data_IF_875790405651
#
_entry.id   IF_875790405651
#
_cell.length_a   1.000
_cell.length_b   1.000
_cell.length_c   1.000
_cell.angle_alpha   90.00
_cell.angle_beta   90.00
_cell.angle_gamma   90.00
#
_symmetry.space_group_name_H-M   'P 1'
#
loop_
_entity.id
_entity.type
_entity.pdbx_description
1 polymer ?
#
# COMPACT_ATOMS: atom_id res chain seq x y z
N UNK A 1 -5.96 -13.08 -15.38
CA UNK A 1 -6.69 -13.09 -14.62
C UNK A 1 -6.56 -11.72 -13.16
N UNK A 2 -7.93 -11.66 -13.29
CA UNK A 2 -8.60 -10.71 -12.32
C UNK A 2 -8.25 -11.66 -11.07
N UNK A 3 -7.91 -10.65 -9.69
CA UNK A 3 -8.05 -10.84 -8.03
C UNK A 3 -9.37 -10.74 -7.64
N UNK A 4 -9.81 -11.44 -6.46
CA UNK A 4 -11.06 -11.55 -5.83
C UNK A 4 -11.46 -10.36 -5.42
N UNK A 5 -10.37 -9.46 -5.47
CA UNK A 5 -10.37 -8.19 -4.59
C UNK A 5 -10.97 -7.22 -5.50
N UNK A 6 -10.66 -7.11 -7.01
CA UNK A 6 -10.70 -6.37 -7.77
C UNK A 6 -12.66 -5.70 -7.48
N UNK A 7 -12.96 -4.80 -7.67
CA UNK A 7 -14.32 -4.89 -7.99
C UNK A 7 -15.16 -4.04 -6.16
N UNK A 8 -14.27 -4.64 -5.31
CA UNK A 8 -15.04 -4.44 -3.82
C UNK A 8 -14.15 -3.14 -3.36
N UNK A 9 -14.99 -2.63 -2.26
CA UNK A 9 -14.60 -1.60 -1.26
C UNK A 9 -13.24 -1.82 -0.80
N UNK A 10 -12.21 -1.05 -0.51
CA UNK A 10 -11.65 -1.71 0.37
C UNK A 10 -11.91 -1.10 1.80
N UNK A 11 -11.61 -1.87 2.85
CA UNK A 11 -12.13 -1.70 4.04
C UNK A 11 -11.80 -0.45 4.65
N UNK A 12 -12.02 0.16 5.85
CA UNK A 12 -11.77 1.37 6.14
C UNK A 12 -10.88 0.90 7.79
N UNK A 13 -9.32 1.49 7.44
CA UNK A 13 -8.65 1.12 8.24
C UNK A 13 -7.45 2.63 8.76
N UNK A 14 -7.16 2.89 9.83
CA UNK A 14 -6.83 3.73 10.70
C UNK A 14 -5.03 3.93 11.13
N UNK A 15 -4.37 4.25 9.76
CA UNK A 15 -2.65 4.60 10.28
C UNK A 15 -1.96 5.51 10.74
N UNK A 16 -1.01 5.52 11.14
CA UNK A 16 -0.01 6.86 11.48
C UNK A 16 0.88 6.98 10.16
N UNK A 17 1.05 8.18 9.26
CA UNK A 17 2.27 8.34 8.23
C UNK A 17 3.35 8.62 9.42
N UNK A 18 4.49 8.86 8.89
CA UNK A 18 5.91 8.91 9.60
C UNK A 18 6.13 10.04 9.73
N UNK A 19 5.04 10.85 9.27
CA UNK A 19 5.23 12.46 9.47
C UNK A 19 4.07 13.00 10.64
N UNK A 20 3.83 11.93 10.96
CA UNK A 20 2.77 12.04 12.46
C UNK A 20 1.23 12.17 11.81
N UNK A 21 0.86 12.49 10.71
CA UNK A 21 -0.46 12.77 10.31
C UNK A 21 -1.24 11.38 10.76
N UNK A 22 -2.74 11.05 11.33
CA UNK A 22 -3.38 10.55 11.18
C UNK A 22 -3.81 10.10 9.50
N UNK A 23 -4.01 9.15 9.08
CA UNK A 23 -4.42 8.84 7.84
C UNK A 23 -6.08 7.73 8.06
N UNK A 24 -6.60 7.73 7.69
CA UNK A 24 -7.90 7.09 7.04
C UNK A 24 -7.90 6.26 5.69
N UNK A 25 -7.69 5.50 5.50
CA UNK A 25 -7.80 4.34 4.14
C UNK A 25 -9.09 3.63 3.90
N UNK A 26 -10.13 4.00 2.91
CA UNK A 26 -9.74 5.20 1.53
C UNK A 26 -10.01 6.11 1.95
N UNK A 27 -10.89 6.83 3.28
CA UNK A 27 -11.47 7.79 3.07
C UNK A 27 -10.33 9.12 2.48
N UNK A 28 -9.51 9.23 3.06
CA UNK A 28 -8.68 10.62 2.97
C UNK A 28 -7.70 10.37 1.49
N UNK A 29 -8.19 9.15 0.76
CA UNK A 29 -7.45 9.11 -0.27
C UNK A 29 -8.48 9.18 -1.95
N UNK A 30 -10.08 9.30 -1.24
CA UNK A 30 -11.07 9.68 -2.04
C UNK A 30 -10.50 11.02 -3.40
N UNK A 31 -10.84 10.49 -4.83
CA UNK A 31 -10.96 11.57 -5.52
C UNK A 31 -9.63 11.29 -6.52
N UNK A 32 -8.85 10.56 -6.27
CA UNK A 32 -7.99 10.09 -7.18
C UNK A 32 -7.46 8.64 -7.28
N UNK A 33 -6.95 7.71 -8.21
CA UNK A 33 -5.99 6.74 -7.61
C UNK A 33 -5.17 6.80 -6.61
N UNK A 34 -5.08 5.67 -6.20
CA UNK A 34 -3.86 5.53 -5.12
C UNK A 34 -2.96 4.23 -5.09
N UNK A 35 -2.15 3.88 -4.93
CA UNK A 35 -1.28 2.53 -5.00
C UNK A 35 -1.12 2.45 -3.22
N UNK A 36 -1.30 1.16 -3.03
CA UNK A 36 -0.87 0.75 -1.77
C UNK A 36 -0.05 -0.69 -1.70
N UNK A 37 1.14 -0.18 -0.88
CA UNK A 37 2.52 -1.31 -1.46
C UNK A 37 2.56 -1.43 -0.12
N UNK A 38 1.73 -2.62 0.07
CA UNK A 38 1.55 -3.21 1.70
C UNK A 38 2.59 -4.33 1.73
N UNK A 39 3.34 -4.26 3.61
CA UNK A 39 4.46 -5.19 3.98
C UNK A 39 3.99 -6.03 4.95
N UNK A 40 4.08 -7.36 5.16
CA UNK A 40 3.91 -7.70 6.64
C UNK A 40 5.56 -8.21 7.23
N UNK A 41 6.56 -8.11 6.65
CA UNK A 41 8.23 -8.59 7.19
C UNK A 41 9.05 -7.14 6.45
N UNK A 42 10.02 -7.41 6.70
CA UNK A 42 11.30 -6.43 6.40
C UNK A 42 11.73 -6.57 5.40
N UNK A 43 11.85 -8.18 5.11
CA UNK A 43 12.01 -8.83 3.91
C UNK A 43 11.10 -8.56 2.24
N UNK A 44 9.84 -7.70 2.83
CA UNK A 44 8.98 -7.24 1.63
C UNK A 44 9.73 -5.96 1.33
N UNK A 45 10.81 -5.64 1.73
CA UNK A 45 11.29 -3.88 1.82
C UNK A 45 11.66 -4.12 0.24
N UNK A 46 12.59 -5.27 -0.69
CA UNK A 46 12.75 -4.89 -1.94
C UNK A 46 12.68 -5.25 -2.82
N UNK A 47 10.82 -5.76 -2.63
CA UNK A 47 9.72 -6.37 -3.58
C UNK A 47 9.13 -4.47 -3.51
N UNK A 48 8.73 -3.75 -2.61
CA UNK A 48 8.15 -2.23 -2.87
C UNK A 48 8.92 -1.69 -3.45
N UNK A 49 10.33 -1.58 -2.94
CA UNK A 49 11.39 -0.98 -3.87
C UNK A 49 11.43 -1.05 -5.12
N UNK A 50 11.12 -2.06 -5.87
CA UNK A 50 11.12 -2.26 -6.96
C UNK A 50 9.57 -1.62 -7.94
N UNK A 51 8.93 -1.88 -6.91
CA UNK A 51 7.71 -1.24 -7.59
C UNK A 51 7.45 0.29 -7.30
N UNK A 52 7.82 0.88 -6.05
CA UNK A 52 8.07 1.70 -6.47
C UNK A 52 9.31 2.54 -7.20
N UNK A 53 9.89 2.05 -7.28
CA UNK A 53 10.67 2.85 -8.63
C UNK A 53 10.07 2.82 -10.05
N UNK A 54 9.59 1.50 -10.56
CA UNK A 54 8.54 1.54 -11.55
C UNK A 54 7.85 2.56 -11.83
N UNK A 55 7.19 2.85 -10.56
CA UNK A 55 5.91 4.12 -10.37
C UNK A 55 6.72 5.65 -10.54
N UNK A 56 7.48 5.21 -10.12
CA UNK A 56 8.48 6.85 -10.11
C UNK A 56 8.91 6.99 -11.65
N UNK A 57 9.52 6.18 -11.98
CA UNK A 57 9.80 6.09 -13.50
C UNK A 57 8.66 6.61 -14.54
N UNK A 58 7.97 5.85 -14.26
CA UNK A 58 6.01 5.61 -15.73
C UNK A 58 5.33 5.79 -15.07
N UNK A 59 4.84 5.99 -13.46
CA UNK A 59 3.60 6.45 -13.21
C UNK A 59 4.04 7.93 -12.06
N UNK A 60 4.60 8.84 -12.53
CA UNK A 60 5.14 9.71 -11.81
C UNK A 60 4.31 10.91 -10.69
N UNK A 61 2.55 10.49 -11.71
CA UNK A 61 1.27 10.99 -11.03
C UNK A 61 0.75 10.68 -10.36
N UNK A 62 1.15 8.86 -10.11
CA UNK A 62 0.08 8.28 -9.09
C UNK A 62 1.05 8.44 -7.75
N UNK A 63 -0.26 8.51 -7.17
CA UNK A 63 0.20 8.46 -5.43
C UNK A 63 0.74 6.96 -4.93
N UNK A 64 1.48 6.93 -4.12
CA UNK A 64 2.07 5.53 -3.70
C UNK A 64 2.10 5.50 -2.48
N UNK A 65 1.50 4.79 -1.86
CA UNK A 65 1.43 4.88 0.05
C UNK A 65 2.42 3.38 -0.11
N UNK A 66 3.35 3.46 1.16
CA UNK A 66 3.88 1.97 1.71
C UNK A 66 2.99 2.12 2.87
N UNK A 67 2.30 0.56 3.32
CA UNK A 67 1.55 0.62 4.32
C UNK A 67 2.62 -0.72 5.28
N UNK A 68 3.41 -0.51 5.80
CA UNK A 68 3.88 -1.75 7.11
C UNK A 68 2.83 -2.04 7.72
N UNK A 69 2.59 -3.13 8.11
CA UNK A 69 1.10 -4.05 8.42
C UNK A 69 1.97 -4.96 9.73
N UNK A 70 1.29 -4.37 11.03
CA UNK A 70 2.36 -5.25 11.42
C UNK A 70 1.42 -5.78 12.85
N UNK A 71 1.27 -6.29 13.87
CA UNK A 71 0.56 -7.50 14.39
C UNK A 71 0.81 -6.34 15.55
N UNK A 72 -0.70 -5.62 16.10
CA UNK A 72 -0.27 -4.90 17.64
C UNK A 72 0.24 -5.83 18.62
N UNK A 73 -0.14 -6.65 19.18
CA UNK A 73 0.99 -7.39 20.06
C UNK A 73 2.39 -7.32 20.09
N UNK A 74 3.04 -7.39 18.95
CA UNK A 74 4.33 -7.17 18.84
C UNK A 74 5.10 -5.85 18.97
N UNK A 75 4.31 -4.62 18.28
CA UNK A 75 4.18 -3.14 18.03
C UNK A 75 5.02 -2.65 19.28
N UNK A 76 3.52 -2.64 20.43
CA UNK A 76 3.51 -1.37 21.53
C UNK A 76 4.53 -1.35 22.01
N UNK A 77 5.52 -2.69 22.30
CA UNK A 77 6.87 -2.04 23.07
C UNK A 77 7.94 -1.50 22.24
N UNK A 78 7.73 -1.66 20.90
CA UNK A 78 8.53 -0.99 19.97
C UNK A 78 8.51 0.35 19.11
N UNK A 79 7.42 0.77 19.04
CA UNK A 79 6.55 1.56 18.82
C UNK A 79 7.74 2.46 18.23
N UNK A 80 8.36 3.06 19.12
CA UNK A 80 8.91 4.49 18.95
C UNK A 80 10.75 4.38 18.51
N UNK A 81 10.86 3.13 18.89
CA UNK A 81 12.11 2.48 18.45
C UNK A 81 11.70 2.02 16.61
N UNK A 82 10.71 1.52 16.31
CA UNK A 82 10.41 1.39 14.50
C UNK A 82 10.65 2.09 13.92
N UNK A 83 9.89 3.58 14.42
CA UNK A 83 8.86 4.60 13.89
C UNK A 83 10.40 5.33 14.18
N UNK A 84 11.21 5.75 14.51
CA UNK A 84 12.42 6.38 14.82
C UNK A 84 13.41 5.79 13.90
N UNK A 85 13.62 4.50 13.62
CA UNK A 85 14.49 3.96 12.59
C UNK A 85 14.18 3.90 11.41
N UNK A 86 12.78 3.87 11.11
CA UNK A 86 12.30 3.98 9.67
C UNK A 86 12.17 5.48 9.22
N UNK A 87 12.11 6.34 10.16
CA UNK A 87 12.40 7.89 9.49
C UNK A 87 13.43 7.98 9.33
N UNK A 88 14.98 7.53 9.85
CA UNK A 88 16.00 7.37 9.60
C UNK A 88 16.16 7.05 7.87
N UNK A 89 15.85 6.09 7.52
CA UNK A 89 15.63 5.44 6.45
C UNK A 89 14.85 6.21 5.25
N UNK A 90 14.04 6.68 5.56
CA UNK A 90 13.65 6.85 4.95
C UNK A 90 13.59 9.07 4.29
N UNK A 91 13.55 9.31 3.32
CA UNK A 91 13.74 10.74 2.92
C UNK A 91 12.55 11.41 3.39
N UNK A 92 12.83 12.52 4.26
CA UNK A 92 11.52 13.54 5.13
C UNK A 92 10.54 13.69 3.94
N UNK A 93 10.44 14.14 3.00
CA UNK A 93 9.32 14.73 1.43
C UNK A 93 8.65 13.03 1.36
N UNK A 94 9.45 12.19 1.78
CA UNK A 94 7.95 10.58 1.50
C UNK A 94 7.66 10.25 3.03
N UNK A 95 7.69 11.29 3.95
CA UNK A 95 6.99 10.23 5.42
C UNK A 95 5.88 10.41 5.22
N UNK A 96 5.04 11.33 4.55
CA UNK A 96 3.01 11.52 4.14
C UNK A 96 3.15 10.21 3.72
N UNK A 97 3.77 9.68 2.66
CA UNK A 97 4.10 8.41 2.23
C UNK A 97 3.74 7.24 2.67
N UNK A 98 4.62 6.97 3.89
CA UNK A 98 4.24 5.72 4.85
C UNK A 98 3.73 6.08 5.65
N UNK A 99 2.82 5.03 5.57
CA UNK A 99 1.47 4.87 7.06
C UNK A 99 1.52 3.58 7.11
N UNK A 100 1.32 3.34 8.43
CA UNK A 100 1.67 2.28 9.29
C UNK A 100 0.58 2.32 10.14
N UNK A 101 0.08 1.19 9.47
CA UNK A 101 -1.08 0.17 10.70
C UNK A 101 -0.82 -0.95 11.76
N UNK A 102 -1.43 0.25 12.82
CA UNK A 102 -1.12 -0.58 14.42
C UNK A 102 -2.23 -1.48 14.74
N UNK A 103 -3.64 -0.51 15.01
CA UNK A 103 -4.25 -1.32 15.75
C UNK A 103 -5.59 -2.12 14.07
N UNK A 104 -5.72 -1.43 13.34
CA UNK A 104 -6.52 -1.86 12.13
C UNK A 104 -5.46 -2.51 11.00
N UNK A 105 -3.81 -3.04 11.71
CA UNK A 105 -2.66 -3.90 10.50
C UNK A 105 -3.89 -5.55 10.19
N UNK A 106 -4.77 -5.79 11.19
CA UNK A 106 -5.47 -7.22 11.12
C UNK A 106 -6.47 -6.90 10.28
N UNK A 107 -6.94 -6.00 10.32
CA UNK A 107 -8.44 -5.98 9.64
C UNK A 107 -8.07 -5.63 8.38
N UNK A 108 -6.76 -5.01 7.68
CA UNK A 108 -6.15 -5.19 6.15
C UNK A 108 -6.10 -6.05 5.83
N UNK A 109 -4.94 -6.75 6.81
CA UNK A 109 -4.53 -8.03 6.39
C UNK A 109 -5.40 -9.45 6.27
N UNK A 110 -6.82 -9.14 6.84
CA UNK A 110 -7.68 -10.20 6.72
C UNK A 110 -8.52 -9.63 5.31
N UNK A 111 -8.58 -8.57 4.74
CA UNK A 111 -8.87 -8.09 3.59
C UNK A 111 -8.09 -8.46 2.40
N UNK A 112 -6.96 -8.02 2.86
CA UNK A 112 -5.79 -8.36 1.40
C UNK A 112 -5.32 -9.98 1.38
N UNK A 113 -5.17 -10.13 2.24
CA UNK A 113 -4.70 -11.94 2.17
C UNK A 113 -3.02 -11.71 3.12
N UNK A 114 -2.43 -13.17 2.91
CA UNK A 114 -1.03 -12.98 3.60
C UNK A 114 -0.17 -12.62 3.00
N UNK A 115 -0.50 -13.33 1.71
CA UNK A 115 0.36 -14.09 0.44
C UNK A 115 1.57 -14.48 0.75
N UNK A 116 1.96 -14.73 0.30
CA UNK A 116 3.60 -16.18 0.39
C UNK A 116 5.06 -15.17 0.56
N UNK A 117 5.30 -14.57 1.98
CA UNK A 117 6.70 -14.55 2.57
C UNK A 117 6.76 -12.88 2.10
N UNK A 118 8.12 -12.55 1.61
CA UNK A 118 8.60 -11.37 1.04
C UNK A 118 8.43 -10.82 -0.13
N UNK A 119 6.63 -11.03 -0.93
CA UNK A 119 5.80 -10.26 -1.57
C UNK A 119 5.12 -9.47 -1.02
N UNK A 120 5.10 -8.13 -1.62
CA UNK A 120 4.30 -7.27 -1.54
C UNK A 120 2.81 -7.41 -2.06
N UNK A 121 1.99 -6.72 -0.93
CA UNK A 121 0.38 -7.15 -1.50
C UNK A 121 -0.07 -5.85 -2.58
N UNK A 122 0.36 -5.65 -3.13
CA UNK A 122 -0.26 -4.22 -4.12
C UNK A 122 -1.45 -4.52 -4.36
N UNK A 123 -1.81 -3.05 -3.83
CA UNK A 123 -3.85 -2.77 -4.31
C UNK A 123 -3.81 -1.41 -4.66
N UNK A 124 -3.91 -1.17 -5.79
CA UNK A 124 -4.29 -0.64 -6.52
C UNK A 124 -6.10 0.43 -5.95
N UNK A 125 -6.23 1.70 -5.93
CA UNK A 125 -7.24 1.80 -5.06
C UNK A 125 -8.13 3.11 -6.42
N UNK A 126 -8.98 3.04 -7.04
CA UNK A 126 -9.56 3.97 -8.05
C UNK A 126 -10.10 5.84 -7.04
N UNK A 127 -10.63 6.63 -7.45
CA UNK A 127 -10.89 7.47 -6.93
C UNK A 127 -12.09 7.55 -5.99
N UNK A 128 -12.90 6.42 -6.15
CA UNK A 128 -13.93 6.04 -5.28
C UNK A 128 -13.61 4.98 -4.02
N UNK A 129 -12.19 4.42 -3.89
CA UNK A 129 -12.12 3.81 -3.33
C UNK A 129 -12.31 2.34 -3.25
N UNK A 130 -12.80 2.10 -4.64
CA UNK A 130 -13.02 0.60 -4.55
C UNK A 130 -11.11 -0.15 -5.73
N UNK A 131 -11.21 -1.60 -5.44
CA UNK A 131 -9.80 -2.11 -5.43
C UNK A 131 -10.32 -2.27 -7.16
N UNK A 132 -8.82 -1.61 -7.84
CA UNK A 132 -9.00 -1.51 -9.67
C UNK A 132 -8.01 -2.72 -9.68
N UNK A 133 -7.11 -3.02 -8.99
CA UNK A 133 -6.20 -3.84 -9.38
C UNK A 133 -5.41 -4.54 -7.82
N UNK A 134 -5.08 -5.76 -8.07
CA UNK A 134 -4.31 -6.34 -7.07
C UNK A 134 -3.49 -7.54 -7.65
N UNK A 135 -1.95 -7.47 -6.85
CA UNK A 135 -0.83 -8.16 -7.04
C UNK A 135 -0.27 -8.71 -5.78
N UNK A 136 -0.18 -10.09 -6.08
CA UNK A 136 0.32 -10.52 -4.47
C UNK A 136 1.77 -12.33 -5.06
N UNK A 137 2.34 -11.52 -6.33
CA UNK A 137 3.30 -12.29 -6.99
C UNK A 137 4.85 -11.58 -6.66
N UNK A 138 4.57 -10.41 -6.45
CA UNK A 138 6.05 -9.78 -6.40
C UNK A 138 5.74 -9.12 -8.10
N UNK A 139 6.90 -8.52 -7.62
CA UNK A 139 7.64 -7.55 -9.09
C UNK A 139 7.57 -8.09 -10.10
N UNK A 140 7.34 -7.56 -11.35
CA UNK A 140 7.45 -8.48 -12.60
C UNK A 140 7.09 -7.49 -13.57
N UNK A 141 7.59 -7.98 -14.80
CA UNK A 141 7.10 -6.81 -15.95
C UNK A 141 5.57 -6.61 -16.47
N UNK A 142 5.45 -7.73 -16.25
CA UNK A 142 3.81 -8.23 -16.72
C UNK A 142 2.69 -7.55 -15.98
N UNK A 143 3.23 -7.70 -14.24
CA UNK A 143 2.22 -7.34 -13.79
C UNK A 143 2.58 -5.48 -13.29
N UNK A 144 3.92 -5.10 -13.95
CA UNK A 144 3.56 -3.43 -13.84
C UNK A 144 3.18 -3.32 -15.36
N UNK A 145 3.07 -3.63 -16.29
CA UNK A 145 1.64 -3.01 -17.40
C UNK A 145 0.59 -3.73 -17.18
N UNK A 146 0.29 -4.56 -16.54
CA UNK A 146 -0.98 -4.93 -15.59
C UNK A 146 -1.61 -3.23 -14.73
N UNK A 147 -0.86 -3.16 -13.72
CA UNK A 147 -1.07 -1.96 -13.01
C UNK A 147 -0.99 -0.57 -14.19
N UNK A 148 -0.43 -0.53 -14.98
CA UNK A 148 -0.69 0.78 -16.03
C UNK A 148 -1.68 0.78 -16.74
N UNK A 149 -2.40 -0.56 -17.12
CA UNK A 149 -3.60 -1.03 -17.78
C UNK A 149 -4.53 -0.14 -17.14
N UNK A 150 -4.33 -0.76 -15.69
CA UNK A 150 -5.31 -0.84 -14.69
C UNK A 150 -5.81 1.11 -14.35
N UNK A 151 -4.56 1.65 -14.59
CA UNK A 151 -4.43 3.55 -14.36
C UNK A 151 -5.57 3.67 -15.60
N UNK A 152 -5.18 2.90 -16.86
CA UNK A 152 -5.62 3.89 -18.28
C UNK A 152 -7.19 3.62 -18.43
N UNK A 153 -7.95 2.80 -17.79
CA UNK A 153 -9.14 2.52 -18.01
C UNK A 153 -9.60 3.75 -17.28
N UNK A 154 -10.90 4.27 -18.09
CA UNK A 154 -11.75 5.53 -17.32
C UNK A 154 -12.29 4.99 -16.07
N UNK A 155 -12.37 5.69 -14.87
CA UNK A 155 -13.06 5.68 -14.15
C UNK A 155 -14.72 5.33 -14.44
N UNK A 156 -15.49 4.65 -14.02
CA UNK A 156 -17.07 4.83 -14.50
C UNK A 156 -17.26 4.05 -15.78
N UNK A 157 -16.52 3.40 -16.60
CA UNK A 157 -16.61 2.73 -17.42
C UNK A 157 -16.61 1.40 -16.51
N UNK A 158 -17.62 0.78 -16.40
CA UNK A 158 -17.92 -0.45 -15.98
C UNK A 158 -19.23 -1.19 -16.16
#
# INVERSE_FOLDING_TARGET
MTSPLEGLRFPSVAGVALSGERVRIPEDLIGAPALLLCAYRRGTQSDIDKWAAFCGRELPRLAVFELPIIPALIWRPLQGWIDGGMRGGVPRAQWSSVVTLYEDGAKARAFVGDGGGDRAQVVLLDGAGMVAFHDAGGFRASSARRLAAALATPAGEG
#
